data_IF_138518413702
#
_entry.id   IF_138518413702
#
_cell.length_a   1.000
_cell.length_b   1.000
_cell.length_c   1.000
_cell.angle_alpha   90.00
_cell.angle_beta   90.00
_cell.angle_gamma   90.00
#
_symmetry.space_group_name_H-M   'P 1'
#
loop_
_entity.id
_entity.type
_entity.pdbx_description
1 polymer ?
#
# COMPACT_ATOMS: atom_id res chain seq x y z
N UNK A 1 -17.57 8.43 13.98
CA UNK A 1 -16.11 9.06 14.16
C UNK A 1 -15.23 8.45 12.95
N UNK A 2 -14.72 6.89 13.16
CA UNK A 2 -13.94 6.55 12.08
C UNK A 2 -14.06 7.22 10.51
N UNK A 3 -15.49 6.55 10.14
CA UNK A 3 -15.62 6.58 8.84
C UNK A 3 -15.65 8.57 8.40
N UNK A 4 -15.90 9.39 9.52
CA UNK A 4 -15.79 10.84 8.98
C UNK A 4 -14.47 11.23 8.66
N UNK A 5 -13.69 10.91 9.57
CA UNK A 5 -12.19 11.46 9.78
C UNK A 5 -11.48 10.44 8.52
N UNK A 6 -11.45 9.32 8.07
CA UNK A 6 -11.06 8.69 7.19
C UNK A 6 -11.56 9.51 5.82
N UNK A 7 -12.75 9.64 5.48
CA UNK A 7 -13.11 10.53 4.43
C UNK A 7 -12.52 12.11 4.49
N UNK A 8 -12.56 12.86 5.20
CA UNK A 8 -11.92 13.89 5.93
C UNK A 8 -10.47 13.86 5.53
N UNK A 9 -9.44 13.04 5.88
CA UNK A 9 -8.14 12.82 6.20
C UNK A 9 -7.94 12.44 4.36
N UNK A 10 -8.75 11.47 3.72
CA UNK A 10 -8.57 11.16 2.59
C UNK A 10 -8.72 12.22 1.28
N UNK A 11 -9.75 13.14 1.67
CA UNK A 11 -9.57 14.20 1.16
C UNK A 11 -9.04 15.51 0.92
N UNK A 12 -8.16 15.30 2.10
CA UNK A 12 -7.35 16.00 2.00
C UNK A 12 -5.98 16.01 1.43
N UNK A 13 -5.62 14.01 1.43
CA UNK A 13 -4.80 13.32 0.53
C UNK A 13 -4.64 13.36 -0.39
N UNK A 14 -5.91 13.93 -1.41
CA UNK A 14 -6.22 13.78 -2.91
C UNK A 14 -6.49 12.13 -3.08
N UNK A 15 -7.04 11.58 -2.03
CA UNK A 15 -7.20 10.02 -1.90
C UNK A 15 -8.80 9.57 -2.37
N UNK A 16 -8.64 8.96 -3.35
CA UNK A 16 -10.22 8.38 -4.03
C UNK A 16 -10.33 7.33 -3.38
N UNK A 17 -11.11 7.53 -2.20
CA UNK A 17 -11.70 6.01 -1.20
C UNK A 17 -13.07 6.21 -1.00
N UNK A 18 -14.00 4.75 -1.48
CA UNK A 18 -15.62 5.04 -0.77
C UNK A 18 -15.17 4.66 0.97
N UNK A 19 -15.72 5.32 1.66
CA UNK A 19 -15.77 4.78 3.36
C UNK A 19 -17.21 4.95 4.09
N UNK A 20 -17.54 3.68 4.55
CA UNK A 20 -18.87 3.55 5.12
C UNK A 20 -18.41 2.75 6.51
N UNK A 21 -19.34 3.16 7.36
CA UNK A 21 -19.31 2.17 8.93
C UNK A 21 -20.56 1.86 9.44
N UNK A 22 -21.02 0.58 9.67
CA UNK A 22 -21.79 -0.14 9.83
C UNK A 22 -21.37 -0.64 11.46
N UNK A 23 -22.60 -0.77 12.26
CA UNK A 23 -22.89 -1.25 13.58
C UNK A 23 -23.10 -2.54 13.45
N UNK A 24 -22.60 -3.29 14.44
CA UNK A 24 -23.15 -4.72 14.80
C UNK A 24 -24.71 -4.98 15.43
N UNK A 25 -24.60 -4.15 16.28
CA UNK A 25 -25.76 -4.04 17.24
C UNK A 25 -26.72 -2.49 16.66
N UNK A 26 -26.38 -1.71 15.67
CA UNK A 26 -26.66 -0.48 15.75
C UNK A 26 -28.22 -0.68 15.56
N UNK A 27 -29.26 0.12 15.52
CA UNK A 27 -30.49 0.63 15.01
C UNK A 27 -30.27 1.30 13.96
N UNK A 28 -30.89 1.23 13.12
CA UNK A 28 -30.60 1.84 11.79
C UNK A 28 -31.44 3.35 11.36
N UNK A 29 -30.66 4.25 10.96
CA UNK A 29 -31.14 6.00 11.20
C UNK A 29 -30.85 6.54 12.01
N UNK A 30 -30.42 6.13 13.06
CA UNK A 30 -30.33 6.71 14.79
C UNK A 30 -28.83 7.68 14.05
N UNK A 31 -28.83 8.89 14.87
CA UNK A 31 -28.25 9.94 15.06
C UNK A 31 -26.48 9.78 15.75
N UNK A 32 -25.52 10.51 15.16
CA UNK A 32 -24.53 10.23 16.21
C UNK A 32 -24.65 11.01 17.05
N UNK A 33 -23.61 10.33 18.77
CA UNK A 33 -23.81 10.79 19.61
C UNK A 33 -23.43 12.40 19.93
N UNK A 34 -23.75 13.09 20.53
CA UNK A 34 -23.81 14.87 20.59
C UNK A 34 -22.04 14.62 20.73
N UNK A 35 -21.43 13.93 21.22
CA UNK A 35 -19.78 14.19 21.90
C UNK A 35 -18.87 13.78 20.66
N UNK A 36 -19.83 12.39 20.05
CA UNK A 36 -19.25 12.34 19.08
C UNK A 36 -18.46 13.35 17.51
N UNK A 37 -20.33 14.39 17.81
CA UNK A 37 -20.14 15.07 16.70
C UNK A 37 -19.37 16.53 16.96
N UNK A 38 -19.14 16.90 17.96
CA UNK A 38 -18.69 17.92 18.77
C UNK A 38 -17.01 17.63 19.05
N UNK A 39 -17.00 16.50 19.11
CA UNK A 39 -15.31 16.10 18.91
C UNK A 39 -14.99 15.80 17.43
N UNK A 40 -15.46 16.13 16.60
CA UNK A 40 -15.13 16.30 15.39
C UNK A 40 -15.42 17.41 14.42
N UNK A 41 -16.05 18.25 14.90
CA UNK A 41 -16.53 19.33 14.94
C UNK A 41 -14.75 20.37 15.17
N UNK A 42 -14.50 20.35 16.05
CA UNK A 42 -13.55 20.50 16.46
C UNK A 42 -12.03 20.42 15.42
N UNK A 43 -12.73 19.53 14.50
CA UNK A 43 -11.33 19.41 13.29
C UNK A 43 -12.02 20.26 12.29
N UNK A 44 -13.34 20.63 11.98
CA UNK A 44 -13.75 21.23 11.14
C UNK A 44 -15.22 20.48 10.45
N UNK A 45 -14.87 18.63 10.96
CA UNK A 45 -15.76 18.08 10.58
C UNK A 45 -17.21 17.71 10.74
N UNK A 46 -18.31 18.52 9.61
CA UNK A 46 -19.38 18.20 10.25
C UNK A 46 -20.15 16.36 10.14
N UNK A 47 -20.45 15.81 11.16
CA UNK A 47 -21.27 14.48 11.60
C UNK A 47 -22.66 14.36 11.89
N UNK A 48 -23.54 16.07 11.72
CA UNK A 48 -24.53 16.25 11.92
C UNK A 48 -25.77 15.16 11.37
N UNK A 49 -25.04 14.96 9.78
CA UNK A 49 -26.09 13.92 8.86
C UNK A 49 -25.85 12.74 9.40
N UNK A 50 -24.69 12.01 9.52
CA UNK A 50 -24.83 11.00 10.06
C UNK A 50 -26.06 10.12 10.37
N UNK A 51 -26.11 8.82 9.52
CA UNK A 51 -27.13 7.86 10.32
C UNK A 51 -26.34 6.43 9.95
N UNK A 52 -26.56 5.80 11.32
CA UNK A 52 -26.52 4.96 12.25
C UNK A 52 -27.01 3.27 10.36
N UNK A 53 -26.33 2.76 10.34
CA UNK A 53 -26.26 1.07 9.58
C UNK A 53 -26.41 0.04 9.97
N UNK A 54 -26.71 -0.87 10.35
CA UNK A 54 -26.72 -2.14 10.62
C UNK A 54 -25.66 -3.03 9.62
N UNK A 55 -24.85 -3.97 10.40
CA UNK A 55 -24.00 -4.71 9.37
C UNK A 55 -24.86 -5.64 8.61
N UNK A 56 -24.61 -6.02 7.15
CA UNK A 56 -25.05 -7.45 6.51
C UNK A 56 -24.18 -7.61 5.35
N UNK A 57 -24.01 -9.04 5.57
CA UNK A 57 -23.35 -10.31 4.87
C UNK A 57 -22.66 -9.55 3.45
N UNK A 58 -23.85 -8.85 2.92
CA UNK A 58 -23.51 -8.05 1.28
C UNK A 58 -22.07 -6.78 1.47
N UNK A 59 -22.43 -6.06 2.71
CA UNK A 59 -21.34 -5.10 3.11
C UNK A 59 -20.35 -5.76 2.89
N UNK A 60 -20.05 -7.12 3.71
CA UNK A 60 -18.65 -8.25 3.64
C UNK A 60 -18.02 -8.08 2.67
N UNK A 61 -19.15 -8.59 1.66
CA UNK A 61 -18.69 -8.61 0.61
C UNK A 61 -17.99 -7.91 -0.52
N UNK A 62 -18.95 -6.48 -0.63
CA UNK A 62 -18.42 -5.59 -1.10
C UNK A 62 -17.09 -4.69 -0.36
N UNK A 63 -16.99 -4.93 0.32
CA UNK A 63 -15.81 -3.79 0.87
C UNK A 63 -14.56 -4.58 0.45
N UNK A 64 -13.63 -3.47 0.16
CA UNK A 64 -11.75 -4.60 -0.04
C UNK A 64 -11.54 -4.84 1.16
N UNK A 65 -11.76 -3.96 2.23
CA UNK A 65 -11.15 -3.99 3.59
C UNK A 65 -11.92 -3.75 4.85
N UNK A 66 -12.35 -4.30 5.78
CA UNK A 66 -12.72 -4.43 6.59
C UNK A 66 -12.24 -4.19 8.18
N UNK A 67 -12.31 -3.04 8.99
CA UNK A 67 -11.40 -2.62 10.03
C UNK A 67 -12.48 -2.32 11.33
N UNK A 68 -12.21 -3.61 12.06
CA UNK A 68 -13.21 -3.48 13.04
C UNK A 68 -12.34 -2.62 14.57
N UNK A 69 -13.14 -1.98 15.25
CA UNK A 69 -12.75 -1.41 16.73
C UNK A 69 -12.21 -2.20 17.64
N UNK A 70 -12.42 -3.42 18.05
CA UNK A 70 -12.14 -4.52 19.21
C UNK A 70 -12.42 -5.96 18.19
N UNK A 71 -11.58 -6.55 19.05
CA UNK A 71 -11.57 -8.13 18.70
C UNK A 71 -12.97 -8.80 18.52
N UNK A 72 -13.80 -8.20 19.80
CA UNK A 72 -15.09 -8.61 19.85
C UNK A 72 -15.75 -8.63 18.46
N UNK A 73 -15.70 -7.32 18.07
CA UNK A 73 -16.54 -6.83 16.70
C UNK A 73 -15.56 -7.98 15.58
N UNK A 74 -14.54 -7.65 15.52
CA UNK A 74 -13.74 -8.71 14.30
C UNK A 74 -14.29 -10.40 14.35
N UNK A 75 -14.58 -10.99 15.83
CA UNK A 75 -14.97 -12.21 15.69
C UNK A 75 -16.21 -12.39 15.54
N UNK A 76 -17.39 -11.18 15.82
CA UNK A 76 -18.92 -11.71 15.07
C UNK A 76 -18.62 -11.10 13.84
N UNK A 77 -17.84 -10.35 12.72
CA UNK A 77 -17.87 -10.13 11.87
C UNK A 77 -17.07 -11.42 11.07
N UNK A 78 -16.36 -12.08 11.83
CA UNK A 78 -15.66 -13.98 11.24
C UNK A 78 -17.03 -14.83 11.49
N UNK A 79 -17.64 -14.78 12.60
CA UNK A 79 -18.82 -15.58 12.29
C UNK A 79 -20.06 -15.43 11.59
N UNK A 80 -20.19 -13.54 11.15
CA UNK A 80 -20.84 -13.17 9.18
C UNK A 80 -20.64 -13.92 8.03
N UNK A 81 -19.30 -14.11 8.13
CA UNK A 81 -18.67 -14.16 6.91
C UNK A 81 -17.37 -14.52 7.13
N UNK A 82 -17.39 -15.93 7.36
CA UNK A 82 -15.54 -16.54 7.51
C UNK A 82 -14.74 -16.41 6.43
N UNK A 83 -15.48 -16.69 5.31
CA UNK A 83 -14.52 -16.50 3.81
C UNK A 83 -14.15 -14.59 3.51
N UNK A 84 -14.56 -14.02 4.33
CA UNK A 84 -13.70 -12.57 4.85
C UNK A 84 -12.61 -12.08 5.15
N UNK A 85 -12.32 -13.51 6.24
CA UNK A 85 -11.45 -13.56 6.77
C UNK A 85 -9.91 -12.64 6.67
N UNK A 86 -9.73 -12.52 5.46
CA UNK A 86 -8.25 -12.13 4.99
C UNK A 86 -8.44 -10.45 4.30
N UNK A 87 -9.71 -10.14 4.67
CA UNK A 87 -9.59 -8.71 4.84
C UNK A 87 -10.28 -8.31 5.50
N UNK A 88 -10.16 -8.95 7.37
CA UNK A 88 -10.72 -7.97 8.44
C UNK A 88 -9.68 -7.59 9.58
N UNK A 89 -9.65 -6.53 9.48
CA UNK A 89 -8.42 -6.21 10.70
C UNK A 89 -8.60 -5.18 12.09
N UNK A 90 -8.40 -5.31 12.75
CA UNK A 90 -8.48 -3.90 14.04
C UNK A 90 -7.90 -2.82 13.53
N UNK A 91 -8.60 -1.69 13.40
CA UNK A 91 -8.36 -0.69 12.85
C UNK A 91 -6.41 -0.15 13.54
N UNK A 92 -6.28 -0.34 14.72
CA UNK A 92 -4.65 0.13 15.54
C UNK A 92 -3.89 -0.83 14.53
N UNK A 93 -4.48 -2.52 14.68
CA UNK A 93 -3.41 -3.57 14.10
C UNK A 93 -3.24 -3.45 12.41
N UNK A 94 -4.15 -3.12 12.25
CA UNK A 94 -3.50 -2.93 10.62
C UNK A 94 -3.02 -1.83 9.69
N UNK A 95 -3.26 -0.77 11.04
CA UNK A 95 -2.02 0.37 10.68
C UNK A 95 -0.96 0.15 11.34
N UNK A 96 -0.44 -0.52 12.15
CA UNK A 96 1.11 -1.10 12.88
C UNK A 96 1.42 -2.28 11.37
N UNK A 97 0.63 -3.06 11.01
CA UNK A 97 0.80 -4.07 10.44
C UNK A 97 1.83 -3.21 8.77
N UNK A 98 1.07 -1.72 8.51
CA UNK A 98 1.91 -0.99 7.52
C UNK A 98 2.92 -0.27 7.86
N UNK A 99 2.96 -0.01 9.07
CA UNK A 99 3.90 0.84 9.94
C UNK A 99 5.10 0.08 9.77
N UNK A 100 5.10 -1.26 10.03
CA UNK A 100 6.33 -2.54 10.60
C UNK A 100 6.58 -3.23 9.95
N UNK A 101 5.88 -3.58 8.88
CA UNK A 101 5.92 -4.58 8.15
C UNK A 101 5.63 -5.75 8.68
N UNK A 102 5.43 -5.93 9.99
CA UNK A 102 5.21 -7.49 10.57
C UNK A 102 4.06 -7.40 11.24
N UNK A 103 3.84 -8.57 11.23
CA UNK A 103 2.52 -9.12 12.14
C UNK A 103 2.88 -8.97 13.39
N UNK A 104 1.85 -8.49 14.36
CA UNK A 104 2.14 -8.58 15.46
C UNK A 104 2.40 -9.98 16.30
N UNK A 105 3.79 -9.67 16.54
CA UNK A 105 4.69 -10.69 17.36
C UNK A 105 4.20 -10.34 18.77
N UNK A 106 2.92 -11.39 19.78
CA UNK A 106 2.73 -11.26 20.87
C UNK A 106 2.54 -10.14 22.05
N UNK A 107 1.88 -9.01 21.16
CA UNK A 107 1.17 -8.34 21.97
C UNK A 107 -0.37 -8.49 22.12
N UNK A 108 -0.46 -8.38 23.43
CA UNK A 108 -2.03 -9.01 23.33
C UNK A 108 -2.67 -7.87 22.34
N UNK A 109 -4.35 -8.79 22.05
CA UNK A 109 -5.31 -7.98 21.07
C UNK A 109 -5.82 -6.76 21.60
N UNK A 110 -5.73 -6.60 22.74
CA UNK A 110 -6.16 -5.49 23.44
C UNK A 110 -5.57 -4.12 23.40
N UNK A 111 -4.03 -4.07 23.09
CA UNK A 111 -3.43 -2.93 22.86
C UNK A 111 -3.67 -2.23 21.29
N UNK A 112 -3.92 -3.41 20.28
CA UNK A 112 -4.64 -2.33 19.02
C UNK A 112 -6.38 -2.04 19.32
N UNK A 113 -6.93 -2.43 20.17
CA UNK A 113 -8.34 -2.19 20.70
C UNK A 113 -8.47 -0.53 20.60
N UNK A 114 -9.87 0.12 20.40
CA UNK A 114 -10.05 1.42 20.23
C UNK A 114 -11.53 1.44 21.05
N UNK A 115 -11.53 1.53 22.36
CA UNK A 115 -12.77 1.30 23.27
C UNK A 115 -13.47 2.61 23.09
N UNK A 116 -15.06 2.07 23.09
CA UNK A 116 -16.32 2.40 22.63
C UNK A 116 -16.40 3.57 23.49
N UNK A 117 -16.59 4.95 23.08
CA UNK A 117 -16.69 6.29 24.26
C UNK A 117 -18.15 6.28 24.89
N UNK A 118 -19.22 5.48 24.18
CA UNK A 118 -20.41 5.48 24.15
C UNK A 118 -20.84 5.74 25.56
N UNK A 119 -21.89 7.01 25.91
CA UNK A 119 -22.05 7.08 27.11
C UNK A 119 -20.82 7.74 28.43
N UNK A 120 -19.79 8.01 27.89
CA UNK A 120 -18.69 8.60 28.13
C UNK A 120 -18.45 10.00 28.18
N UNK A 121 -17.98 10.94 28.59
CA UNK A 121 -17.37 12.54 28.16
C UNK A 121 -16.32 12.72 27.21
N UNK A 122 -16.84 14.33 27.17
CA UNK A 122 -16.56 14.91 25.56
C UNK A 122 -14.60 14.03 25.48
N UNK A 123 -14.44 14.27 26.68
CA UNK A 123 -12.38 14.05 26.80
C UNK A 123 -12.36 12.33 26.34
N UNK A 124 -13.16 11.66 26.75
CA UNK A 124 -13.10 10.48 26.27
C UNK A 124 -13.24 10.32 25.00
N UNK A 125 -14.18 11.06 24.36
CA UNK A 125 -14.33 11.11 22.81
C UNK A 125 -13.32 11.47 22.25
N UNK A 126 -12.46 12.46 22.25
CA UNK A 126 -10.89 13.35 22.05
C UNK A 126 -10.31 12.08 21.63
N UNK A 127 -9.97 11.44 22.84
CA UNK A 127 -8.89 10.30 23.12
C UNK A 127 -9.43 9.16 22.60
N UNK A 128 -10.44 8.69 22.04
CA UNK A 128 -10.87 7.49 20.88
C UNK A 128 -10.72 8.28 19.55
N UNK A 129 -10.89 9.41 19.23
CA UNK A 129 -10.74 9.75 18.07
C UNK A 129 -9.12 10.29 17.83
N UNK A 130 -8.65 10.65 19.23
CA UNK A 130 -7.01 10.80 18.32
C UNK A 130 -6.47 9.77 18.11
N UNK A 131 -6.89 8.19 18.64
CA UNK A 131 -6.35 6.83 18.60
C UNK A 131 -6.91 6.77 16.91
N UNK A 132 -8.39 6.81 16.94
CA UNK A 132 -8.89 6.78 15.20
C UNK A 132 -8.14 7.78 14.25
N UNK A 133 -7.31 8.87 14.57
CA UNK A 133 -7.20 9.45 13.43
C UNK A 133 -5.39 9.18 12.97
N UNK A 134 -5.04 9.27 14.41
CA UNK A 134 -3.75 8.45 14.15
C UNK A 134 -3.39 7.30 13.62
N UNK A 135 -4.43 6.28 13.29
CA UNK A 135 -4.17 4.91 12.86
C UNK A 135 -4.89 5.12 11.61
N UNK A 136 -5.39 5.94 10.92
CA UNK A 136 -5.90 6.31 10.14
C UNK A 136 -4.98 7.13 9.00
N UNK A 137 -4.57 8.24 9.26
CA UNK A 137 -3.39 8.66 9.06
C UNK A 137 -2.20 7.77 8.60
N UNK A 138 -1.76 6.86 9.42
CA UNK A 138 -0.78 5.81 9.20
C UNK A 138 -1.28 5.01 7.73
N UNK A 139 -2.62 4.29 7.96
CA UNK A 139 -3.35 4.20 6.91
C UNK A 139 -3.32 4.35 5.57
N UNK A 140 -3.41 5.84 4.92
CA UNK A 140 -3.64 6.86 4.28
C UNK A 140 -2.03 7.14 3.71
N UNK A 141 -1.13 7.25 4.80
CA UNK A 141 0.24 7.15 4.08
C UNK A 141 1.16 6.15 3.95
N UNK A 142 0.33 5.23 4.39
CA UNK A 142 1.80 3.79 3.72
C UNK A 142 0.33 2.64 3.01
N UNK A 143 0.03 3.31 2.41
CA UNK A 143 -0.94 2.61 1.73
C UNK A 143 -2.06 2.01 1.07
N UNK A 144 -2.93 2.43 1.86
CA UNK A 144 -4.73 2.14 1.28
C UNK A 144 -5.26 3.94 0.97
N UNK A 145 -4.48 4.10 -0.15
CA UNK A 145 -5.26 5.27 -0.14
C UNK A 145 -5.70 5.23 -1.84
N UNK A 146 -5.38 4.58 -2.76
CA UNK A 146 -6.12 4.24 -4.26
C UNK A 146 -6.68 3.10 -3.74
N UNK A 147 -8.13 3.54 -2.96
CA UNK A 147 -8.96 2.66 -3.62
C UNK A 147 -9.45 2.73 -4.99
N UNK A 148 -9.27 1.99 -5.79
CA UNK A 148 -10.04 1.33 -7.26
C UNK A 148 -8.60 1.68 -7.95
N UNK A 149 -7.42 2.34 -7.60
CA UNK A 149 -6.44 2.14 -8.72
C UNK A 149 -5.81 0.87 -8.70
N UNK A 150 -5.80 -0.27 -9.50
CA UNK A 150 -5.02 -0.91 -9.45
C UNK A 150 -3.64 -1.11 -9.44
N UNK A 151 -2.34 -1.28 -8.72
CA UNK A 151 -1.11 -0.87 -9.06
C UNK A 151 -1.00 -1.10 -10.33
N UNK A 152 -0.13 -0.12 -11.19
CA UNK A 152 0.57 -0.11 -12.26
C UNK A 152 2.00 -0.32 -12.47
N UNK A 153 2.38 -1.65 -12.99
CA UNK A 153 3.73 -1.58 -12.86
C UNK A 153 4.38 -1.48 -14.60
N UNK A 154 5.29 -0.35 -14.89
CA UNK A 154 5.88 -0.21 -16.50
C UNK A 154 7.12 -1.87 -16.30
N UNK A 155 6.83 -2.57 -17.26
CA UNK A 155 7.59 -4.19 -17.14
C UNK A 155 8.62 -4.00 -18.56
N UNK A 156 9.75 -4.16 -17.90
CA UNK A 156 10.96 -3.75 -19.20
C UNK A 156 11.46 -4.94 -19.39
N UNK A 157 11.62 -5.65 -20.34
CA UNK A 157 12.56 -6.74 -20.65
C UNK A 157 13.32 -6.91 -22.15
N UNK A 158 14.14 -6.97 -22.07
CA UNK A 158 15.13 -7.27 -23.48
C UNK A 158 15.13 -8.58 -23.89
N UNK A 159 16.20 -8.89 -24.82
CA UNK A 159 15.97 -10.71 -25.37
C UNK A 159 16.71 -11.39 -24.46
N UNK A 160 17.50 -11.27 -23.60
CA UNK A 160 18.23 -11.80 -22.64
C UNK A 160 17.30 -12.10 -21.36
N UNK A 161 15.77 -11.25 -21.68
CA UNK A 161 14.78 -11.77 -20.41
C UNK A 161 13.66 -12.57 -20.83
N UNK A 162 13.70 -12.11 -22.21
CA UNK A 162 12.30 -12.47 -22.90
C UNK A 162 11.54 -14.03 -22.40
N UNK A 163 12.01 -14.92 -21.96
CA UNK A 163 11.54 -16.17 -22.10
C UNK A 163 11.60 -15.94 -20.21
N UNK A 164 10.97 -15.66 -19.42
CA UNK A 164 11.02 -15.34 -18.51
C UNK A 164 9.85 -14.31 -18.52
N UNK A 165 9.71 -13.30 -19.45
CA UNK A 165 8.30 -12.27 -19.71
C UNK A 165 7.17 -12.94 -19.38
N UNK A 166 6.61 -13.42 -19.81
CA UNK A 166 5.20 -14.30 -20.37
C UNK A 166 5.07 -15.08 -18.75
N UNK A 167 5.82 -15.59 -17.96
CA UNK A 167 5.28 -16.00 -16.61
C UNK A 167 5.61 -15.09 -15.22
N UNK A 168 6.44 -13.64 -15.68
CA UNK A 168 6.29 -12.65 -14.71
C UNK A 168 5.13 -11.83 -15.11
N UNK A 169 4.21 -11.62 -16.44
CA UNK A 169 3.05 -11.11 -16.57
C UNK A 169 2.06 -11.89 -16.38
N UNK A 170 1.73 -13.21 -16.32
CA UNK A 170 0.87 -14.17 -15.98
C UNK A 170 0.90 -13.70 -13.72
N UNK A 171 1.98 -14.12 -13.79
CA UNK A 171 2.30 -14.04 -11.69
C UNK A 171 1.50 -12.21 -11.60
N UNK A 172 2.29 -11.16 -12.57
CA UNK A 172 1.48 -9.98 -11.64
C UNK A 172 0.19 -9.78 -11.95
N UNK A 173 -0.59 -10.23 -13.24
CA UNK A 173 -2.11 -10.50 -13.79
C UNK A 173 -2.61 -11.04 -12.97
N UNK A 174 -2.38 -12.42 -12.11
CA UNK A 174 -2.95 -13.15 -11.22
C UNK A 174 -3.19 -12.67 -10.02
N UNK A 175 -2.24 -11.07 -9.62
CA UNK A 175 -2.50 -10.50 -8.08
C UNK A 175 -2.97 -9.03 -8.43
N UNK A 176 -3.69 -9.43 -9.52
CA UNK A 176 -4.46 -8.02 -9.96
C UNK A 176 -3.57 -6.77 -10.15
N UNK A 177 -2.33 -6.95 -10.72
CA UNK A 177 -1.70 -6.06 -10.79
C UNK A 177 -1.68 -5.44 -12.09
N UNK A 178 -2.26 -4.09 -12.52
CA UNK A 178 -1.77 -3.55 -13.75
C UNK A 178 -0.37 -3.48 -14.67
N UNK A 179 -0.36 -4.45 -15.89
CA UNK A 179 1.43 -4.42 -16.53
C UNK A 179 1.03 -3.48 -17.23
N UNK A 180 1.82 -2.34 -17.39
CA UNK A 180 2.28 -1.85 -19.18
C UNK A 180 3.67 -2.83 -19.50
N UNK A 181 3.72 -2.90 -20.79
CA UNK A 181 4.72 -3.78 -21.37
C UNK A 181 5.28 -2.83 -22.47
N UNK A 182 6.78 -2.34 -21.73
CA UNK A 182 7.74 -2.09 -22.76
C UNK A 182 8.71 -3.04 -23.27
N UNK A 183 8.70 -4.00 -22.90
CA UNK A 183 9.98 -4.64 -23.26
C UNK A 183 9.46 -5.43 -24.90
N UNK A 184 10.71 -6.29 -25.30
CA UNK A 184 10.78 -6.66 -26.88
C UNK A 184 9.89 -7.78 -26.57
N UNK A 185 9.18 -7.96 -28.06
CA UNK A 185 8.60 -9.08 -28.36
C UNK A 185 8.72 -9.91 -29.16
N UNK A 186 10.46 -10.06 -28.80
CA UNK A 186 10.95 -11.13 -29.94
C UNK A 186 12.44 -11.61 -28.83
N UNK A 187 12.80 -13.10 -29.58
CA UNK A 187 13.98 -13.40 -28.75
C UNK A 187 15.83 -12.87 -29.58
N UNK A 188 14.61 -12.02 -30.49
CA UNK A 188 16.15 -10.50 -31.47
C UNK A 188 16.60 -9.70 -30.15
N UNK A 189 17.94 -9.80 -30.85
CA UNK A 189 19.24 -8.78 -30.19
C UNK A 189 18.26 -7.75 -30.01
N UNK A 190 17.93 -7.05 -28.59
CA UNK A 190 18.00 -5.51 -28.68
C UNK A 190 18.63 -4.64 -28.06
N UNK A 191 18.68 -3.33 -27.77
CA UNK A 191 19.42 -2.25 -27.29
C UNK A 191 18.38 -2.02 -25.47
N UNK A 192 18.61 -2.92 -24.91
CA UNK A 192 18.16 -2.86 -23.55
C UNK A 192 18.78 -1.83 -22.51
N UNK A 193 19.42 -0.24 -22.98
CA UNK A 193 19.45 0.96 -22.41
C UNK A 193 18.30 1.53 -22.95
N UNK A 194 17.60 1.14 -24.51
CA UNK A 194 16.15 2.04 -24.96
C UNK A 194 14.90 1.87 -23.81
N UNK A 195 14.55 0.40 -23.89
CA UNK A 195 13.88 -0.12 -22.60
C UNK A 195 14.01 0.49 -21.61
N UNK A 196 15.16 0.21 -21.08
CA UNK A 196 15.38 0.79 -19.26
C UNK A 196 14.67 2.22 -18.99
N UNK A 197 15.31 2.97 -20.25
CA UNK A 197 14.99 4.59 -20.34
C UNK A 197 13.20 4.68 -20.21
N UNK A 198 12.40 3.88 -21.07
CA UNK A 198 11.32 4.17 -21.85
C UNK A 198 10.12 3.77 -20.19
N UNK A 199 10.81 2.73 -19.29
CA UNK A 199 10.41 2.27 -18.36
C UNK A 199 10.90 3.37 -16.98
N UNK A 200 11.75 3.72 -17.03
CA UNK A 200 12.31 4.76 -15.67
C UNK A 200 11.52 6.20 -16.46
N UNK A 201 11.34 6.81 -17.09
CA UNK A 201 10.61 7.79 -17.36
C UNK A 201 8.97 7.60 -17.34
N UNK A 202 8.29 6.61 -17.47
CA UNK A 202 7.02 6.00 -17.35
C UNK A 202 6.62 6.12 -15.94
N UNK A 203 7.70 5.74 -14.77
CA UNK A 203 7.82 5.84 -13.44
C UNK A 203 7.89 6.87 -12.54
N UNK A 204 8.92 7.40 -13.61
CA UNK A 204 9.45 9.28 -13.22
C UNK A 204 7.78 10.12 -12.91
N UNK A 205 6.86 10.08 -14.70
CA UNK A 205 5.55 11.07 -14.89
C UNK A 205 4.73 10.17 -14.45
N UNK A 206 4.90 9.30 -13.40
CA UNK A 206 3.82 8.59 -12.45
C UNK A 206 2.77 8.09 -13.24
N UNK A 207 2.98 7.63 -14.69
CA UNK A 207 1.90 6.53 -15.33
C UNK A 207 2.54 5.20 -15.07
N UNK A 208 3.25 4.89 -14.33
CA UNK A 208 2.96 3.25 -13.37
C UNK A 208 4.07 3.72 -12.22
N UNK A 209 3.49 3.08 -11.35
CA UNK A 209 4.31 2.86 -9.62
C UNK A 209 4.96 2.31 -9.20
N UNK A 210 5.65 1.88 -10.57
CA UNK A 210 6.93 0.38 -9.91
C UNK A 210 7.68 -0.10 -11.02
N UNK A 211 8.70 0.22 -11.60
CA UNK A 211 9.14 -0.90 -12.68
C UNK A 211 9.65 -2.09 -12.28
N UNK A 212 10.04 -2.98 -13.20
CA UNK A 212 10.76 -4.25 -13.54
C UNK A 212 11.44 -4.33 -14.46
N UNK A 213 12.70 -4.29 -14.31
CA UNK A 213 13.90 -4.48 -15.55
C UNK A 213 14.18 -5.93 -15.49
N UNK A 214 14.23 -6.50 -16.40
CA UNK A 214 14.74 -8.20 -16.92
C UNK A 214 15.64 -7.87 -17.95
N UNK A 215 16.82 -8.09 -17.59
CA UNK A 215 17.52 -8.63 -19.00
C UNK A 215 18.89 -9.77 -18.28
N UNK A 216 19.68 -10.17 -19.09
CA UNK A 216 20.66 -11.14 -18.82
C UNK A 216 21.02 -10.99 -17.35
N UNK A 217 21.50 -10.03 -16.71
CA UNK A 217 22.20 -10.05 -15.13
C UNK A 217 21.34 -9.17 -14.84
N UNK A 218 20.80 -8.28 -15.26
CA UNK A 218 19.76 -6.80 -14.28
C UNK A 218 20.45 -6.04 -14.15
N UNK A 219 22.23 -6.32 -14.52
CA UNK A 219 23.03 -4.88 -13.78
C UNK A 219 22.77 -4.06 -15.32
N UNK A 220 22.82 -3.77 -16.56
CA UNK A 220 22.98 -2.57 -17.67
C UNK A 220 22.11 -2.16 -17.85
N UNK A 221 20.39 -2.54 -18.00
CA UNK A 221 19.37 -2.25 -17.16
C UNK A 221 19.20 -1.37 -15.56
N UNK A 222 19.72 -1.83 -14.91
CA UNK A 222 19.78 -1.01 -13.41
C UNK A 222 20.38 0.13 -13.77
N UNK A 223 21.82 0.20 -14.47
CA UNK A 223 22.34 1.61 -14.95
C UNK A 223 21.48 2.01 -15.44
N UNK A 224 21.40 1.86 -16.68
CA UNK A 224 20.88 2.64 -17.49
C UNK A 224 19.37 3.27 -16.86
N UNK A 225 18.55 2.92 -16.40
CA UNK A 225 17.33 3.59 -15.73
C UNK A 225 17.91 4.71 -14.54
N UNK A 226 19.21 4.17 -13.76
CA UNK A 226 19.56 5.01 -12.92
C UNK A 226 20.37 6.28 -13.45
N UNK A 227 20.15 6.72 -15.00
CA UNK A 227 20.80 7.95 -15.63
C UNK A 227 19.29 8.94 -15.64
N UNK A 228 18.08 8.19 -15.45
CA UNK A 228 16.53 8.78 -15.42
C UNK A 228 17.11 9.44 -14.39
N UNK A 229 16.83 11.32 -14.40
CA UNK A 229 16.94 12.14 -12.95
C UNK A 229 15.47 11.58 -12.03
N UNK A 230 15.52 11.14 -10.74
CA UNK A 230 14.44 11.23 -9.82
C UNK A 230 14.54 9.67 -9.79
N UNK A 231 15.03 8.81 -10.37
CA UNK A 231 15.09 7.46 -10.65
C UNK A 231 16.04 6.57 -9.86
N UNK A 232 15.53 5.72 -8.73
CA UNK A 232 16.75 4.70 -8.16
C UNK A 232 16.00 3.64 -8.41
N UNK A 233 17.13 2.78 -9.26
CA UNK A 233 16.69 1.41 -9.53
C UNK A 233 18.00 0.59 -8.74
N UNK A 234 17.54 -0.46 -8.34
CA UNK A 234 18.48 -1.77 -7.67
C UNK A 234 18.34 -3.13 -8.52
N UNK A 235 19.72 -3.64 -8.62
CA UNK A 235 19.21 -4.69 -8.76
C UNK A 235 19.56 -5.99 -8.03
N UNK A 236 18.42 -6.84 -7.87
CA UNK A 236 18.38 -7.63 -6.68
C UNK A 236 18.50 -9.28 -7.40
N UNK A 237 19.28 -9.96 -6.64
CA UNK A 237 19.48 -11.65 -6.78
C UNK A 237 18.56 -12.34 -5.52
N UNK A 238 18.21 -11.87 -5.02
CA UNK A 238 17.41 -12.39 -3.55
C UNK A 238 16.52 -11.65 -2.96
N UNK A 239 15.59 -12.05 -1.88
CA UNK A 239 14.67 -11.25 -1.22
C UNK A 239 14.94 -10.42 -0.36
N UNK A 240 15.97 -10.45 0.26
CA UNK A 240 16.54 -9.85 1.13
C UNK A 240 16.68 -8.23 0.53
N UNK A 241 17.57 -8.47 -0.27
CA UNK A 241 18.07 -7.27 -1.31
C UNK A 241 17.00 -6.58 -1.64
N UNK A 242 15.71 -7.16 -2.31
CA UNK A 242 14.84 -6.79 -3.35
C UNK A 242 13.80 -6.09 -1.56
N UNK A 243 13.84 -6.35 -0.20
CA UNK A 243 13.18 -5.92 0.94
C UNK A 243 13.68 -4.75 0.64
N UNK A 244 15.05 -4.74 1.44
CA UNK A 244 15.88 -3.73 1.54
C UNK A 244 16.02 -2.31 0.41
N UNK A 245 15.79 -2.63 -1.18
CA UNK A 245 16.05 -1.84 -1.76
C UNK A 245 14.19 -0.71 -1.88
N UNK A 246 13.35 -1.63 -1.39
CA UNK A 246 12.02 -0.95 -1.27
C UNK A 246 12.24 -0.19 0.12
N UNK A 247 12.49 -0.78 1.48
CA UNK A 247 12.11 -0.19 2.71
C UNK A 247 13.80 0.69 3.15
N UNK A 248 14.63 0.68 2.74
CA UNK A 248 15.65 1.45 3.14
C UNK A 248 16.42 2.70 1.95
N UNK A 249 16.02 2.22 0.69
CA UNK A 249 16.46 3.19 -0.13
C UNK A 249 15.69 3.93 -1.06
N UNK A 250 13.71 3.43 -0.63
CA UNK A 250 12.62 3.34 -1.52
C UNK A 250 13.34 3.43 -3.40
N UNK A 251 13.31 2.57 -4.04
CA UNK A 251 14.11 2.17 -5.16
C UNK A 251 12.41 2.37 -5.86
N UNK A 252 12.15 2.55 -6.60
CA UNK A 252 11.11 2.62 -7.56
C UNK A 252 11.25 1.54 -8.39
N UNK A 253 12.72 1.09 -8.98
CA UNK A 253 12.66 0.14 -9.98
C UNK A 253 13.36 -1.06 -9.38
N UNK A 254 13.16 -2.65 -9.67
CA UNK A 254 13.18 -3.86 -9.40
C UNK A 254 14.02 -4.10 -10.73
N UNK A 255 15.29 -4.58 -11.21
CA UNK A 255 16.34 -5.00 -11.97
C UNK A 255 16.91 -6.30 -11.75
N UNK A 256 16.55 -7.33 -12.66
CA UNK A 256 16.15 -8.45 -12.17
C UNK A 256 16.94 -9.15 -13.90
N UNK A 257 18.25 -10.52 -13.28
CA UNK A 257 18.82 -11.40 -14.30
C UNK A 257 18.52 -12.20 -14.63
N UNK A 258 17.90 -12.64 -15.68
CA UNK A 258 16.98 -14.21 -16.29
C UNK A 258 17.83 -15.09 -16.12
N UNK A 259 19.26 -14.95 -16.57
CA UNK A 259 20.23 -16.14 -16.50
C UNK A 259 21.20 -16.05 -15.66
N UNK A 260 20.99 -15.37 -14.29
CA UNK A 260 21.75 -15.19 -12.89
C UNK A 260 20.65 -15.60 -11.46
N UNK A 261 19.28 -15.50 -12.15
CA UNK A 261 17.91 -15.77 -11.23
C UNK A 261 17.24 -16.86 -11.52
N UNK A 262 16.88 -17.85 -11.22
CA UNK A 262 16.19 -19.37 -11.86
C UNK A 262 14.36 -17.91 -11.44
N UNK A 263 13.33 -18.93 -12.35
CA UNK A 263 12.26 -18.13 -12.29
C UNK A 263 11.58 -17.92 -10.79
N UNK A 264 11.62 -19.36 -10.56
CA UNK A 264 10.78 -19.36 -8.68
C UNK A 264 11.24 -17.94 -7.90
N UNK A 265 12.42 -17.88 -7.96
CA UNK A 265 13.68 -17.29 -7.25
C UNK A 265 12.88 -15.89 -7.87
N UNK A 266 12.56 -15.16 -8.86
CA UNK A 266 12.41 -14.43 -9.52
C UNK A 266 11.16 -14.14 -8.99
N UNK A 267 10.49 -14.75 -9.45
CA UNK A 267 8.42 -14.65 -8.55
C UNK A 267 8.69 -14.34 -7.24
N UNK A 268 9.55 -14.76 -6.42
CA UNK A 268 9.83 -14.51 -4.63
C UNK A 268 10.44 -12.91 -4.51
N UNK A 269 11.16 -12.68 -5.49
CA UNK A 269 12.07 -11.27 -5.36
C UNK A 269 10.93 -9.96 -5.59
N UNK A 270 10.18 -10.49 -6.93
CA UNK A 270 9.41 -9.38 -6.96
C UNK A 270 7.97 -9.50 -6.19
N UNK A 271 7.57 -9.85 -5.78
CA UNK A 271 6.43 -10.56 -4.72
C UNK A 271 6.87 -10.32 -3.21
N UNK A 272 8.19 -9.69 -3.13
CA UNK A 272 9.06 -9.65 -1.53
C UNK A 272 9.11 -7.94 -2.29
N UNK A 273 9.37 -7.46 -3.09
CA UNK A 273 9.88 -5.79 -3.78
C UNK A 273 8.23 -5.24 -3.56
N UNK A 274 7.55 -6.22 -4.40
CA UNK A 274 5.64 -5.03 -4.29
C UNK A 274 5.34 -4.85 -2.73
N UNK A 275 5.25 -6.21 -1.91
CA UNK A 275 4.73 -5.84 -0.90
C UNK A 275 5.87 -5.18 0.25
N UNK A 276 6.82 -4.80 -0.18
CA UNK A 276 7.28 -3.22 0.89
C UNK A 276 7.16 -2.09 0.74
N UNK A 277 7.09 -1.57 1.84
CA UNK A 277 7.05 0.46 1.60
C UNK A 277 8.33 0.49 2.34
N UNK A 278 8.33 2.21 1.96
CA UNK A 278 9.81 2.93 2.54
C UNK A 278 9.42 3.13 3.78
N UNK A 279 10.37 3.01 4.72
CA UNK A 279 10.64 2.91 6.00
C UNK A 279 10.51 4.50 6.63
N UNK A 280 11.18 5.39 5.82
CA UNK A 280 11.39 6.80 6.19
C UNK A 280 12.54 6.99 6.74
N UNK A 281 12.31 8.01 8.41
CA UNK A 281 13.69 8.25 9.06
C UNK A 281 14.65 8.46 8.55
N UNK A 282 15.66 7.73 9.72
CA UNK A 282 16.92 7.81 9.23
C UNK A 282 17.37 7.27 7.89
N UNK A 283 16.72 6.85 6.58
CA UNK A 283 16.63 6.14 5.36
C UNK A 283 16.31 7.45 4.48
N UNK A 284 15.36 8.16 4.99
CA UNK A 284 14.81 9.55 4.18
C UNK A 284 16.19 10.63 4.23
N UNK A 285 16.62 10.34 5.17
CA UNK A 285 17.52 11.35 5.19
C UNK A 285 19.27 10.82 4.03
N UNK A 286 19.23 9.80 3.87
CA UNK A 286 20.33 9.12 3.08
C UNK A 286 19.85 9.45 1.46
N UNK A 287 18.48 8.52 1.25
CA UNK A 287 17.56 9.09 0.22
C UNK A 287 17.78 10.62 -0.38
N UNK A 288 17.61 11.02 0.79
CA UNK A 288 17.52 12.97 0.09
C UNK A 288 19.06 13.10 -0.03
N UNK A 289 20.42 12.70 0.70
CA UNK A 289 21.27 12.96 0.18
C UNK A 289 21.97 12.11 -1.09
N UNK A 290 21.50 11.40 -1.82
CA UNK A 290 21.65 10.77 -3.16
C UNK A 290 20.74 11.64 -4.10
N UNK A 291 20.08 11.92 -3.53
CA UNK A 291 19.13 13.48 -4.82
C UNK A 291 19.90 14.45 -4.57
N UNK A 292 20.76 14.92 -3.68
CA UNK A 292 21.87 16.25 -3.77
C UNK A 292 22.77 16.11 -4.40
N UNK A 293 23.00 14.34 -4.74
CA UNK A 293 24.09 14.45 -5.44
C UNK A 293 24.08 14.23 -6.99
N UNK A 294 22.83 13.71 -7.13
CA UNK A 294 21.91 13.94 -8.91
C UNK A 294 22.48 15.68 -9.29
N UNK A 295 21.45 16.24 -8.55
CA UNK A 295 21.48 17.75 -8.47
C UNK A 295 22.72 18.60 -8.62
N UNK A 296 23.52 17.74 -8.34
CA UNK A 296 25.11 18.67 -8.23
C UNK A 296 25.69 18.31 -9.59
N UNK A 297 25.46 17.23 -10.03
CA UNK A 297 26.08 17.17 -11.21
C UNK A 297 25.55 17.49 -12.37
N UNK A 298 24.13 18.51 -12.50
CA UNK A 298 23.44 19.14 -13.62
C UNK A 298 23.79 20.24 -14.37
#
# INVERSE_FOLDING_TARGET
MAEYLRRHRAQQAGVDVEVMSAGLHAFAGDSAAENAIEALAELGIDARQHRSRKIHPRLLAEADLILAMTEGHRQELLRLGSEHAGKIFLLKEYAHLLDSGQEPEDLEAKEYEIRDPFGQSLETYRQSRQEIDGAVQTILARGIGEGGRSMKIALGVDHGGYWAKEAVLEHLNSKGIEVVDFGTHSAESCDYPDIAKEVAEAVRDGQCDFGILICGTGIGMCIAANKVRGIRAAQCTDTFSARHARTHNDAQILCLGARVTGLGLMLDIIDTYLQESFTGGRHAVRVDKISKIESAGS
#
